data_IF_819791350793
#
_entry.id   IF_819791350793
#
_cell.length_a   1.000
_cell.length_b   1.000
_cell.length_c   1.000
_cell.angle_alpha   90.00
_cell.angle_beta   90.00
_cell.angle_gamma   90.00
#
_symmetry.space_group_name_H-M   'P 1'
#
loop_
_entity.id
_entity.type
_entity.pdbx_description
1 polymer ?
#
# COMPACT_ATOMS: atom_id res chain seq x y z
N UNK A 1 38.72 -73.59 23.96
CA UNK A 1 37.68 -73.10 24.57
C UNK A 1 39.11 -72.63 25.82
N UNK A 2 38.65 -71.50 26.45
CA UNK A 2 37.62 -70.11 26.45
C UNK A 2 38.51 -69.25 27.01
N UNK A 3 38.42 -68.05 26.20
CA UNK A 3 39.18 -66.58 26.92
C UNK A 3 38.21 -66.05 27.96
N UNK A 4 38.74 -65.43 29.10
CA UNK A 4 37.84 -64.85 29.91
C UNK A 4 37.91 -63.46 29.39
N UNK A 5 37.10 -62.70 28.62
CA UNK A 5 36.88 -61.35 28.35
C UNK A 5 35.90 -61.18 29.92
N UNK A 6 36.23 -59.55 30.18
CA UNK A 6 35.55 -58.74 31.72
C UNK A 6 36.95 -57.92 31.85
N UNK A 7 36.58 -56.82 31.11
CA UNK A 7 36.97 -55.25 31.39
C UNK A 7 36.16 -54.99 31.90
N UNK A 8 35.47 -54.88 32.98
CA UNK A 8 34.26 -53.72 33.26
C UNK A 8 34.77 -52.27 33.68
N UNK A 9 34.32 -51.29 32.32
CA UNK A 9 34.71 -50.25 32.46
C UNK A 9 33.61 -49.58 33.54
N UNK A 10 34.26 -48.96 34.34
CA UNK A 10 33.82 -47.80 35.36
C UNK A 10 33.11 -46.92 34.76
N UNK A 11 31.86 -46.41 34.93
CA UNK A 11 31.04 -45.40 34.38
C UNK A 11 31.66 -43.81 34.89
N UNK A 12 32.10 -43.49 34.00
CA UNK A 12 32.61 -42.09 34.15
C UNK A 12 31.76 -41.31 34.65
N UNK A 13 32.31 -40.44 35.64
CA UNK A 13 31.21 -39.32 36.39
C UNK A 13 31.70 -38.12 35.49
N UNK A 14 30.15 -37.90 34.59
CA UNK A 14 30.20 -36.39 33.82
C UNK A 14 30.52 -35.19 34.87
N UNK A 15 31.43 -34.73 34.61
CA UNK A 15 31.88 -33.71 35.31
C UNK A 15 30.83 -32.51 35.08
N UNK A 16 30.62 -31.73 36.23
CA UNK A 16 29.55 -30.93 36.47
C UNK A 16 29.33 -29.55 35.44
N UNK A 17 28.53 -29.60 34.71
CA UNK A 17 29.09 -28.60 33.62
C UNK A 17 28.98 -27.14 34.27
N UNK A 18 29.51 -25.86 33.87
CA UNK A 18 30.02 -24.62 34.10
C UNK A 18 28.62 -23.99 34.71
N UNK A 19 28.81 -23.71 36.52
CA UNK A 19 27.60 -23.32 36.78
C UNK A 19 27.33 -22.09 36.35
N UNK A 20 25.39 -21.87 35.99
CA UNK A 20 25.26 -20.33 35.35
C UNK A 20 25.45 -19.57 36.83
N UNK A 21 25.86 -18.71 35.98
CA UNK A 21 26.39 -17.52 36.91
C UNK A 21 25.11 -16.63 37.81
N UNK A 22 25.06 -17.00 38.62
CA UNK A 22 23.71 -15.53 39.30
C UNK A 22 23.50 -14.34 38.24
N UNK A 23 22.14 -14.68 38.34
CA UNK A 23 21.81 -12.86 37.14
C UNK A 23 22.31 -11.44 37.61
N UNK A 24 22.82 -11.52 39.05
CA UNK A 24 23.46 -10.22 39.48
C UNK A 24 24.91 -10.11 39.23
N UNK A 25 25.62 -11.03 38.51
CA UNK A 25 27.11 -10.81 37.66
C UNK A 25 27.34 -11.01 36.51
N UNK A 26 25.30 -10.71 35.42
CA UNK A 26 25.68 -10.67 33.99
C UNK A 26 25.30 -9.42 33.65
N UNK A 27 26.96 -8.94 32.91
CA UNK A 27 26.71 -7.95 32.56
C UNK A 27 25.87 -7.69 31.56
N UNK A 28 24.35 -7.08 31.35
CA UNK A 28 23.79 -6.85 30.39
C UNK A 28 24.16 -5.86 29.09
N UNK A 29 24.60 -6.56 28.17
CA UNK A 29 24.84 -5.54 26.85
C UNK A 29 23.42 -4.89 25.96
N UNK A 30 23.05 -3.09 26.60
CA UNK A 30 21.54 -3.38 26.29
C UNK A 30 21.64 -3.47 24.56
N UNK A 31 20.89 -3.74 23.79
CA UNK A 31 20.75 -4.62 22.11
C UNK A 31 20.17 -2.58 21.63
N UNK A 32 21.47 -2.23 20.68
CA UNK A 32 20.92 -0.94 20.20
C UNK A 32 19.04 -1.17 19.37
N UNK A 33 18.89 -0.39 19.61
CA UNK A 33 17.56 -0.10 18.66
C UNK A 33 17.42 -0.35 17.50
N UNK A 34 16.50 -1.58 17.02
CA UNK A 34 16.42 -2.10 15.80
C UNK A 34 15.73 -1.21 14.85
N UNK A 35 16.28 -0.14 13.99
CA UNK A 35 15.54 0.70 13.12
C UNK A 35 15.48 0.07 11.87
N UNK A 36 13.89 -0.48 11.83
CA UNK A 36 13.47 -0.91 10.78
C UNK A 36 13.13 -0.18 9.72
N UNK A 37 13.83 0.22 8.43
CA UNK A 37 13.36 0.88 7.44
C UNK A 37 12.12 0.24 6.73
N UNK A 38 11.34 1.45 6.74
CA UNK A 38 9.75 1.37 6.60
C UNK A 38 10.30 2.18 4.94
N UNK A 39 10.11 1.23 3.95
CA UNK A 39 10.16 1.71 2.44
C UNK A 39 8.72 2.04 2.65
N UNK A 40 8.07 2.93 2.05
CA UNK A 40 6.55 3.38 2.37
C UNK A 40 6.70 3.78 0.38
N UNK A 41 6.37 2.94 -0.55
CA UNK A 41 5.67 2.91 -1.77
C UNK A 41 4.92 3.52 -2.55
N UNK A 42 4.33 4.16 -3.40
CA UNK A 42 3.49 5.41 -3.36
C UNK A 42 2.50 4.12 -4.21
N UNK A 43 0.62 4.10 -4.17
CA UNK A 43 -0.24 3.36 -5.35
C UNK A 43 0.56 3.35 -6.63
N UNK A 44 0.60 4.71 -6.94
CA UNK A 44 1.47 4.44 -8.16
C UNK A 44 2.32 3.14 -8.47
N UNK A 45 3.33 3.32 -7.90
CA UNK A 45 4.20 2.38 -7.51
C UNK A 45 4.29 0.86 -7.45
N UNK A 46 3.04 0.81 -6.70
CA UNK A 46 2.05 -0.69 -6.15
C UNK A 46 1.86 -1.27 -7.54
N UNK A 47 1.31 -0.55 -8.29
CA UNK A 47 0.04 -0.86 -9.42
C UNK A 47 1.71 -0.96 -11.10
N UNK A 48 2.21 -0.19 -11.25
CA UNK A 48 3.37 -0.24 -12.10
C UNK A 48 4.33 -1.61 -11.81
N UNK A 49 4.43 -1.76 -10.88
CA UNK A 49 5.55 -2.79 -10.54
C UNK A 49 5.15 -4.32 -11.32
N UNK A 50 3.52 -4.78 -10.75
CA UNK A 50 3.17 -5.89 -11.55
C UNK A 50 2.81 -5.59 -13.11
N UNK A 51 2.90 -4.61 -13.52
CA UNK A 51 2.23 -4.16 -15.05
C UNK A 51 3.53 -3.39 -15.85
N UNK A 52 4.90 -3.74 -15.35
CA UNK A 52 5.60 -3.85 -16.20
C UNK A 52 6.25 -4.99 -16.50
N UNK A 53 5.86 -5.25 -17.91
CA UNK A 53 6.54 -6.12 -19.05
C UNK A 53 7.50 -5.80 -19.17
N UNK A 54 8.77 -6.91 -18.82
CA UNK A 54 9.99 -6.11 -19.09
C UNK A 54 10.80 -7.46 -20.49
N UNK A 55 11.70 -6.68 -21.19
CA UNK A 55 12.02 -7.34 -22.42
C UNK A 55 13.38 -8.49 -21.75
N UNK A 56 12.80 -9.32 -21.40
CA UNK A 56 14.02 -11.08 -21.88
C UNK A 56 13.96 -11.36 -23.02
N UNK A 57 15.51 -11.65 -23.20
CA UNK A 57 15.79 -11.73 -24.62
C UNK A 57 14.96 -13.06 -25.34
N UNK A 58 14.03 -13.51 -25.09
CA UNK A 58 13.12 -14.27 -25.47
C UNK A 58 12.33 -14.00 -25.63
N UNK A 59 11.52 -12.90 -25.22
CA UNK A 59 10.74 -12.11 -26.31
C UNK A 59 9.43 -11.66 -24.82
N UNK A 60 8.50 -10.93 -25.00
CA UNK A 60 7.75 -10.41 -24.08
C UNK A 60 6.85 -11.22 -23.12
N UNK A 61 7.52 -11.59 -22.04
CA UNK A 61 7.10 -11.97 -20.44
C UNK A 61 7.05 -11.39 -19.79
N UNK A 62 6.63 -11.75 -18.83
CA UNK A 62 6.05 -11.07 -16.97
C UNK A 62 8.23 -11.47 -16.86
N UNK A 63 8.24 -10.79 -15.83
CA UNK A 63 9.99 -10.79 -15.47
C UNK A 63 9.68 -11.93 -13.74
N UNK A 64 10.55 -13.13 -14.00
CA UNK A 64 10.22 -13.41 -12.49
C UNK A 64 10.63 -13.13 -10.74
N UNK A 65 10.12 -13.05 -10.26
CA UNK A 65 10.01 -12.57 -9.08
C UNK A 65 11.61 -11.37 -8.47
N UNK A 66 12.51 -12.40 -8.97
CA UNK A 66 14.11 -12.19 -8.61
C UNK A 66 14.83 -10.99 -9.29
N UNK A 67 14.14 -11.19 -10.64
CA UNK A 67 14.65 -10.14 -11.65
C UNK A 67 14.04 -8.74 -11.73
N UNK A 68 12.48 -8.88 -11.28
CA UNK A 68 12.07 -7.77 -10.74
C UNK A 68 12.16 -6.87 -9.42
N UNK A 69 13.15 -7.83 -8.56
CA UNK A 69 13.39 -7.57 -7.50
C UNK A 69 14.71 -6.51 -7.55
N UNK A 70 15.12 -7.10 -8.36
CA UNK A 70 16.73 -6.15 -8.78
C UNK A 70 16.44 -5.10 -9.47
N UNK A 71 15.54 -4.91 -10.37
CA UNK A 71 15.37 -4.24 -11.61
C UNK A 71 14.66 -2.61 -10.50
N UNK A 72 13.66 -3.00 -9.85
CA UNK A 72 13.11 -1.70 -8.92
C UNK A 72 13.24 -1.74 -7.54
N UNK A 73 14.46 -2.29 -7.35
CA UNK A 73 15.04 -2.43 -6.12
C UNK A 73 13.66 -2.60 -5.52
N UNK A 74 13.21 -3.20 -5.65
CA UNK A 74 12.10 -4.19 -4.63
C UNK A 74 11.72 -5.05 -3.33
N UNK A 75 12.10 -5.26 -2.25
CA UNK A 75 12.06 -7.18 -1.42
C UNK A 75 11.48 -7.82 -2.60
N UNK A 76 11.83 -9.08 -3.23
CA UNK A 76 10.86 -10.33 -3.24
C UNK A 76 9.79 -9.92 -2.68
N UNK A 77 9.47 -9.96 -1.39
CA UNK A 77 8.06 -10.53 -0.54
C UNK A 77 7.53 -9.20 -0.90
N UNK A 78 7.87 -7.75 -1.02
CA UNK A 78 6.59 -6.70 -1.17
C UNK A 78 6.11 -6.88 -2.56
N UNK A 79 7.12 -7.51 -3.74
CA UNK A 79 6.82 -7.31 -5.35
C UNK A 79 5.74 -9.09 -5.18
N UNK A 80 5.74 -9.71 -4.79
CA UNK A 80 4.98 -10.57 -4.56
C UNK A 80 3.81 -10.21 -3.92
N UNK A 81 3.60 -9.97 -2.99
CA UNK A 81 2.59 -9.50 -2.34
C UNK A 81 1.43 -8.50 -3.06
N UNK A 82 2.28 -7.40 -3.98
CA UNK A 82 1.63 -6.83 -5.02
C UNK A 82 0.61 -7.57 -5.99
N UNK A 83 1.85 -8.57 -6.17
CA UNK A 83 0.99 -9.51 -7.67
C UNK A 83 -0.09 -10.59 -7.30
N UNK A 84 -0.02 -10.70 -5.80
CA UNK A 84 -0.93 -11.11 -5.30
C UNK A 84 -2.31 -10.39 -5.15
N UNK A 85 -2.21 -9.31 -4.47
CA UNK A 85 -3.24 -8.42 -4.48
C UNK A 85 -3.65 -7.29 -5.36
N UNK A 86 -3.08 -7.47 -6.54
CA UNK A 86 -3.23 -6.53 -7.71
C UNK A 86 -4.98 -6.34 -7.70
N UNK A 87 -5.76 -6.67 -7.94
CA UNK A 87 -6.99 -6.31 -8.14
C UNK A 87 -7.52 -5.13 -6.82
N UNK A 88 -6.76 -5.49 -5.51
CA UNK A 88 -7.32 -4.57 -4.61
C UNK A 88 -6.56 -3.12 -4.88
N UNK A 89 -5.79 -3.24 -5.00
CA UNK A 89 -4.58 -1.94 -5.60
C UNK A 89 -5.82 -1.57 -6.47
N UNK A 90 -6.00 -2.15 -7.78
CA UNK A 90 -6.64 -1.24 -8.97
C UNK A 90 -8.27 -0.89 -8.05
N UNK A 91 -8.79 -2.03 -7.46
CA UNK A 91 -9.88 -1.11 -6.39
C UNK A 91 -9.93 0.12 -5.69
N UNK A 92 -8.73 0.30 -5.05
CA UNK A 92 -8.25 1.71 -4.25
C UNK A 92 -8.31 2.40 -4.95
N UNK A 93 -7.76 2.40 -6.36
CA UNK A 93 -7.82 3.50 -7.30
C UNK A 93 -9.27 4.10 -7.37
N UNK A 94 -10.57 3.01 -7.71
CA UNK A 94 -11.91 3.22 -7.99
C UNK A 94 -12.80 3.71 -6.58
N UNK A 95 -12.38 3.08 -5.43
CA UNK A 95 -12.97 3.20 -4.23
C UNK A 95 -12.07 4.23 -3.27
N UNK A 96 -11.37 5.36 -3.59
CA UNK A 96 -11.36 6.15 -3.01
C UNK A 96 -12.53 6.49 -2.32
N UNK A 97 -13.55 6.88 -1.06
CA UNK A 97 -14.38 7.07 -0.55
C UNK A 97 -14.28 8.96 -1.36
N UNK A 98 -14.65 8.75 -2.27
CA UNK A 98 -15.12 10.49 -2.29
C UNK A 98 -16.63 9.99 -1.77
N UNK A 99 -17.34 11.29 -0.87
CA UNK A 99 -18.59 11.68 -1.03
C UNK A 99 -19.30 11.81 -2.39
N UNK A 100 -20.00 11.22 -3.13
CA UNK A 100 -20.37 10.78 -4.36
C UNK A 100 -21.44 11.39 -4.28
N UNK A 101 -22.19 12.57 -5.03
CA UNK A 101 -23.37 13.30 -5.36
C UNK A 101 -23.71 13.39 -6.51
N UNK A 102 -23.96 12.46 -7.02
CA UNK A 102 -24.50 12.01 -8.43
C UNK A 102 -25.07 13.25 -8.94
N UNK A 103 -25.76 13.54 -8.04
CA UNK A 103 -27.26 14.66 -8.72
C UNK A 103 -27.34 15.65 -8.40
N UNK A 104 -25.94 16.38 -7.58
CA UNK A 104 -25.41 17.06 -7.57
C UNK A 104 -24.52 17.41 -9.10
N UNK A 105 -23.83 16.22 -9.49
CA UNK A 105 -22.89 16.33 -10.41
C UNK A 105 -23.67 16.77 -11.67
N UNK A 106 -24.98 15.93 -11.80
CA UNK A 106 -25.80 15.92 -13.22
C UNK A 106 -26.29 17.16 -13.46
N UNK A 107 -26.77 17.53 -12.11
CA UNK A 107 -27.40 19.57 -12.32
C UNK A 107 -26.37 20.42 -13.12
N UNK A 108 -25.14 19.98 -12.16
CA UNK A 108 -24.03 21.15 -12.64
C UNK A 108 -23.40 21.09 -14.08
N UNK A 109 -23.65 19.67 -14.65
CA UNK A 109 -23.42 19.42 -16.19
C UNK A 109 -24.57 19.89 -16.91
N UNK A 110 -25.94 19.88 -16.75
CA UNK A 110 -27.17 20.26 -17.40
C UNK A 110 -26.63 21.96 -17.82
N UNK A 111 -26.63 22.45 -16.25
CA UNK A 111 -26.25 24.04 -16.16
C UNK A 111 -25.12 24.64 -16.64
N UNK A 112 -23.55 23.42 -16.92
CA UNK A 112 -22.65 23.98 -17.37
C UNK A 112 -22.92 24.12 -18.84
N UNK A 113 -23.63 23.16 -19.40
CA UNK A 113 -24.13 22.94 -21.18
C UNK A 113 -24.58 23.45 -21.53
N UNK A 114 -26.22 23.90 -21.25
CA UNK A 114 -26.50 25.35 -21.37
C UNK A 114 -26.05 26.59 -21.24
N UNK A 115 -25.52 27.23 -20.12
CA UNK A 115 -24.36 28.00 -20.79
C UNK A 115 -23.86 27.99 -21.99
N UNK A 116 -23.02 27.43 -22.25
CA UNK A 116 -21.92 26.81 -23.13
C UNK A 116 -23.13 27.06 -24.41
N UNK A 117 -24.11 26.51 -24.65
CA UNK A 117 -24.67 26.73 -26.03
C UNK A 117 -25.20 28.24 -25.65
N UNK A 118 -25.29 29.03 -24.85
CA UNK A 118 -25.58 30.77 -24.77
C UNK A 118 -24.06 31.52 -24.99
N UNK A 119 -23.18 30.30 -25.39
CA UNK A 119 -21.93 31.23 -25.36
C UNK A 119 -21.08 31.87 -24.33
N UNK A 120 -21.02 31.27 -22.93
CA UNK A 120 -20.78 32.45 -21.77
C UNK A 120 -19.82 31.42 -21.56
N UNK A 121 -18.71 32.33 -21.06
CA UNK A 121 -17.25 31.52 -20.41
C UNK A 121 -17.64 30.90 -19.43
N UNK A 122 -17.56 29.85 -18.60
CA UNK A 122 -17.08 29.08 -17.84
C UNK A 122 -16.16 28.98 -17.11
N UNK A 123 -15.67 29.83 -15.79
CA UNK A 123 -14.71 29.41 -15.30
C UNK A 123 -15.24 28.86 -14.15
N UNK A 124 -13.84 28.29 -13.49
CA UNK A 124 -13.82 27.62 -11.78
C UNK A 124 -14.59 28.41 -11.29
N UNK A 125 -14.50 30.00 -10.81
CA UNK A 125 -15.27 30.68 -9.81
C UNK A 125 -16.61 30.27 -10.31
N UNK A 126 -17.42 30.15 -11.46
CA UNK A 126 -18.48 29.77 -11.29
C UNK A 126 -19.18 28.41 -11.06
N UNK A 127 -18.47 27.33 -11.14
CA UNK A 127 -18.38 26.03 -10.75
C UNK A 127 -18.67 25.67 -9.12
N UNK A 128 -17.47 26.36 -8.89
CA UNK A 128 -17.46 26.34 -7.58
C UNK A 128 -19.04 27.03 -6.72
N UNK A 129 -19.68 28.31 -7.20
CA UNK A 129 -20.52 29.31 -6.60
C UNK A 129 -21.81 28.16 -7.01
N UNK A 130 -22.03 27.51 -8.06
CA UNK A 130 -23.02 26.71 -8.81
C UNK A 130 -23.28 25.51 -8.39
N UNK A 131 -22.17 24.70 -7.68
CA UNK A 131 -22.29 23.84 -6.79
C UNK A 131 -22.60 23.70 -5.41
N UNK A 132 -22.14 24.74 -5.20
CA UNK A 132 -22.63 25.11 -3.66
C UNK A 132 -24.06 25.55 -3.48
N UNK A 133 -24.37 26.46 -4.99
CA UNK A 133 -26.06 26.52 -4.39
C UNK A 133 -26.80 25.31 -4.51
N UNK A 134 -26.20 24.37 -5.35
CA UNK A 134 -27.42 23.47 -5.65
C UNK A 134 -27.08 22.36 -5.01
N UNK A 135 -25.97 22.25 -4.01
CA UNK A 135 -26.31 20.97 -2.87
C UNK A 135 -26.65 21.85 -1.52
N UNK A 136 -26.87 23.22 -1.68
CA UNK A 136 -28.08 23.97 -0.35
C UNK A 136 -28.85 23.38 -0.56
N UNK A 137 -29.74 23.31 -1.67
CA UNK A 137 -30.91 23.09 -2.53
C UNK A 137 -31.04 21.40 -2.31
N UNK A 138 -30.22 20.30 -3.13
CA UNK A 138 -30.17 19.02 -3.07
C UNK A 138 -30.34 18.59 -1.09
N UNK A 139 -29.39 19.38 -1.07
CA UNK A 139 -29.02 18.69 0.61
C UNK A 139 -28.81 19.61 1.58
N UNK A 140 -30.29 20.04 2.14
CA UNK A 140 -30.22 21.33 3.16
C UNK A 140 -29.95 20.55 4.22
N UNK A 141 -29.71 19.13 4.86
CA UNK A 141 -29.48 18.97 5.77
C UNK A 141 -27.83 18.26 6.13
N UNK A 142 -27.08 18.24 5.16
CA UNK A 142 -25.59 17.76 4.90
C UNK A 142 -25.20 19.24 4.57
N UNK A 143 -25.22 20.02 4.49
CA UNK A 143 -25.06 21.77 3.78
C UNK A 143 -23.37 22.03 3.91
N UNK A 144 -23.03 21.54 4.76
CA UNK A 144 -22.08 21.62 5.75
C UNK A 144 -21.03 20.66 5.09
N UNK A 145 -21.34 19.83 4.86
CA UNK A 145 -20.54 18.88 4.33
C UNK A 145 -19.85 18.71 2.75
N UNK A 146 -20.60 19.24 2.11
CA UNK A 146 -19.71 19.85 1.01
C UNK A 146 -18.51 20.96 0.56
N UNK A 147 -17.75 20.65 0.60
CA UNK A 147 -16.61 21.51 0.46
C UNK A 147 -16.03 21.35 -0.93
N UNK A 148 -16.28 22.30 -1.99
CA UNK A 148 -15.75 22.33 -3.57
C UNK A 148 -14.01 22.38 -3.22
N UNK A 149 -13.69 21.51 -3.20
CA UNK A 149 -11.81 21.31 -3.70
C UNK A 149 -11.49 20.85 -5.27
N UNK A 150 -10.17 21.17 -5.11
CA UNK A 150 -9.42 21.04 -6.53
C UNK A 150 -9.68 19.38 -6.87
N UNK A 151 -9.71 18.62 -5.50
CA UNK A 151 -9.21 17.31 -6.03
C UNK A 151 -10.85 16.83 -6.33
N UNK A 152 -11.85 17.50 -5.83
CA UNK A 152 -13.23 17.01 -6.30
C UNK A 152 -13.75 17.53 -7.87
N UNK A 153 -13.12 18.77 -8.18
CA UNK A 153 -13.49 19.48 -9.53
C UNK A 153 -12.90 18.88 -10.73
N UNK A 154 -11.41 18.37 -10.49
CA UNK A 154 -10.97 17.26 -10.82
C UNK A 154 -11.19 16.10 -11.35
N UNK A 155 -12.33 15.72 -10.37
CA UNK A 155 -13.01 14.49 -10.34
C UNK A 155 -14.43 14.47 -11.32
N UNK A 156 -14.80 15.71 -11.29
CA UNK A 156 -16.16 15.84 -11.90
C UNK A 156 -15.75 15.87 -13.47
N UNK A 157 -14.19 16.78 -13.33
CA UNK A 157 -14.32 16.73 -15.43
C UNK A 157 -13.81 15.62 -15.86
N UNK A 158 -13.26 14.47 -15.23
CA UNK A 158 -13.18 13.22 -15.98
C UNK A 158 -13.97 12.81 -16.58
#
# INVERSE_FOLDING_TARGET
MATPLSRLATPQHQRPGPKIAALATRHLIPSAPTTVIKRIYSTRRKIEAPNTEHYVQDGLRRPYLREASQWLQIPERTINHWWTNRDSFEEIRTNSPRPYWPELEERLWADFTARREEGHLVRTGWFRQRAQEQFRELYPIVAHDFIFSEGWFNGFKR
#
